data_IF_253535067818
#
_entry.id   IF_253535067818
#
_cell.length_a   1.000
_cell.length_b   1.000
_cell.length_c   1.000
_cell.angle_alpha   90.00
_cell.angle_beta   90.00
_cell.angle_gamma   90.00
#
_symmetry.space_group_name_H-M   'P 1'
#
loop_
_entity.id
_entity.type
_entity.pdbx_description
1 polymer ?
#
# COMPACT_ATOMS: atom_id res chain seq x y z
N UNK A 1 -11.08 -23.95 29.92
CA UNK A 1 -11.10 -22.74 30.90
C UNK A 1 -11.24 -21.56 29.82
N UNK A 2 -12.36 -20.43 30.10
CA UNK A 2 -12.29 -19.22 29.19
C UNK A 2 -11.40 -18.28 29.69
N UNK A 3 -10.49 -17.92 28.06
CA UNK A 3 -9.64 -16.87 28.25
C UNK A 3 -10.32 -15.55 28.65
N UNK A 4 -9.29 -15.33 29.47
CA UNK A 4 -9.81 -13.53 30.38
C UNK A 4 -9.31 -12.76 28.90
N UNK A 5 -9.98 -11.32 28.62
CA UNK A 5 -9.54 -10.27 27.97
C UNK A 5 -8.12 -9.86 28.74
N UNK A 6 -7.69 -10.23 29.49
CA UNK A 6 -6.36 -10.24 30.50
C UNK A 6 -5.29 -11.28 30.02
N UNK A 7 -5.73 -12.57 29.61
CA UNK A 7 -4.60 -13.64 29.51
C UNK A 7 -4.32 -13.08 27.76
N UNK A 8 -5.07 -12.45 27.10
CA UNK A 8 -5.14 -11.73 25.62
C UNK A 8 -4.46 -11.09 25.73
N UNK A 9 -4.39 -10.13 26.39
CA UNK A 9 -2.95 -8.86 26.53
C UNK A 9 -1.73 -9.37 27.01
N UNK A 10 -1.57 -10.27 27.64
CA UNK A 10 -0.88 -10.72 28.34
C UNK A 10 0.15 -11.75 27.36
N UNK A 11 -0.32 -12.36 26.27
CA UNK A 11 -0.22 -13.67 25.83
C UNK A 11 1.29 -12.96 24.56
N UNK A 12 2.42 -13.38 25.33
CA UNK A 12 3.66 -12.86 24.50
C UNK A 12 4.24 -14.05 23.33
N UNK A 13 3.95 -14.11 22.21
CA UNK A 13 4.09 -15.51 21.73
C UNK A 13 5.81 -15.47 21.40
N UNK A 14 6.27 -16.35 21.91
CA UNK A 14 8.15 -16.09 22.19
C UNK A 14 8.57 -16.69 20.92
N UNK A 15 8.03 -17.40 19.83
CA UNK A 15 8.68 -17.56 18.55
C UNK A 15 7.84 -16.89 17.12
N UNK A 16 8.80 -15.96 16.56
CA UNK A 16 8.45 -14.86 15.42
C UNK A 16 9.07 -15.69 14.03
N UNK A 17 8.31 -16.28 13.75
CA UNK A 17 7.94 -16.65 12.34
C UNK A 17 8.75 -15.64 11.06
N UNK A 18 9.69 -15.69 10.30
CA UNK A 18 9.72 -14.77 9.61
C UNK A 18 8.79 -14.34 8.57
N UNK A 19 8.59 -13.22 9.08
CA UNK A 19 7.37 -12.34 8.19
C UNK A 19 6.35 -11.76 9.08
N UNK A 20 6.17 -12.08 10.16
CA UNK A 20 5.38 -11.56 10.57
C UNK A 20 6.10 -10.47 12.02
N UNK A 21 5.15 -8.95 11.50
CA UNK A 21 5.93 -7.84 12.56
C UNK A 21 4.17 -7.87 14.12
N UNK A 22 5.54 -8.07 14.62
CA UNK A 22 5.14 -8.13 16.25
C UNK A 22 4.45 -6.96 16.69
N UNK A 23 4.75 -5.94 16.39
CA UNK A 23 3.75 -4.47 16.94
C UNK A 23 2.54 -4.65 16.44
N UNK A 24 2.61 -4.70 15.06
CA UNK A 24 0.92 -4.88 14.14
C UNK A 24 0.39 -6.14 15.31
N UNK A 25 0.60 -7.70 15.18
CA UNK A 25 0.16 -8.60 16.14
C UNK A 25 -0.33 -7.67 17.33
N UNK A 26 0.76 -7.34 18.26
CA UNK A 26 0.26 -6.80 19.81
C UNK A 26 -1.01 -5.74 19.21
N UNK A 27 -1.11 -4.98 18.20
CA UNK A 27 -1.84 -3.79 18.18
C UNK A 27 -3.41 -4.26 17.96
N UNK A 28 -3.40 -5.59 17.30
CA UNK A 28 -4.60 -6.70 16.98
C UNK A 28 -4.84 -6.97 18.22
N UNK A 29 -4.29 -7.66 19.13
CA UNK A 29 -4.67 -8.16 20.10
C UNK A 29 -5.19 -7.31 21.10
N UNK A 30 -4.37 -6.10 21.50
CA UNK A 30 -4.76 -5.07 22.16
C UNK A 30 -6.47 -4.81 21.83
N UNK A 31 -6.83 -4.60 20.52
CA UNK A 31 -8.07 -4.19 19.60
C UNK A 31 -8.65 -5.48 20.25
N UNK A 32 -8.71 -7.15 19.48
CA UNK A 32 -9.04 -7.62 19.68
C UNK A 32 -10.05 -7.94 21.96
N UNK A 33 -8.76 -7.39 22.57
CA UNK A 33 -9.10 -7.37 23.88
C UNK A 33 -9.89 -6.41 24.07
N UNK A 34 -9.78 -5.14 23.68
CA UNK A 34 -11.09 -4.51 23.49
C UNK A 34 -12.05 -4.81 23.43
N UNK A 35 -11.90 -5.30 21.92
CA UNK A 35 -13.32 -5.61 21.75
C UNK A 35 -14.49 -6.51 22.25
N UNK A 36 -13.37 -7.54 23.04
CA UNK A 36 -14.33 -8.60 24.15
C UNK A 36 -14.71 -8.10 25.63
N UNK A 37 -13.76 -6.98 25.81
CA UNK A 37 -14.30 -6.15 26.79
C UNK A 37 -15.73 -5.26 26.95
N UNK A 38 -16.02 -5.02 25.77
CA UNK A 38 -16.85 -4.00 24.95
C UNK A 38 -17.93 -5.29 25.27
N UNK A 39 -18.15 -5.90 24.56
CA UNK A 39 -18.81 -7.28 24.56
C UNK A 39 -19.61 -7.53 26.09
N UNK A 40 -18.45 -7.61 26.60
CA UNK A 40 -18.50 -8.42 28.05
C UNK A 40 -19.11 -7.56 29.04
N UNK A 41 -19.43 -6.22 28.41
CA UNK A 41 -19.68 -5.14 29.10
C UNK A 41 -21.23 -4.69 28.81
N UNK A 42 -21.65 -5.45 27.10
CA UNK A 42 -22.74 -5.23 26.87
C UNK A 42 -23.85 -6.59 27.44
N UNK A 43 -23.01 -7.83 27.62
CA UNK A 43 -23.47 -8.76 27.86
C UNK A 43 -23.98 -8.43 29.50
N UNK A 44 -23.41 -7.92 30.59
CA UNK A 44 -23.82 -7.70 31.54
C UNK A 44 -24.42 -6.57 31.85
N UNK A 45 -24.59 -5.45 30.82
CA UNK A 45 -25.80 -4.94 30.78
C UNK A 45 -27.11 -5.21 30.54
N UNK A 46 -27.05 -6.29 29.33
CA UNK A 46 -28.36 -7.04 28.88
C UNK A 46 -28.63 -7.78 30.75
N UNK A 47 -28.27 -8.80 31.22
CA UNK A 47 -28.28 -9.66 31.89
C UNK A 47 -28.44 -8.30 33.34
N UNK A 48 -28.13 -7.50 33.53
CA UNK A 48 -28.59 -6.37 34.46
C UNK A 48 -29.84 -5.54 33.94
N UNK A 49 -29.93 -5.42 32.85
CA UNK A 49 -31.73 -5.14 31.89
C UNK A 49 -32.56 -6.34 31.98
N UNK A 50 -31.96 -7.69 31.97
CA UNK A 50 -33.38 -8.37 32.35
C UNK A 50 -33.30 -9.01 33.84
N UNK A 51 -32.31 -8.58 34.49
CA UNK A 51 -32.50 -8.48 35.67
C UNK A 51 -33.45 -7.39 36.50
N UNK A 52 -33.95 -6.28 35.57
CA UNK A 52 -34.50 -5.52 36.17
C UNK A 52 -35.85 -6.17 37.33
N UNK A 53 -35.49 -5.42 38.52
CA UNK A 53 -36.23 -5.99 39.99
C UNK A 53 -37.87 -6.00 39.40
N UNK A 54 -38.74 -7.19 38.63
CA UNK A 54 -39.74 -7.46 38.97
C UNK A 54 -40.37 -6.51 40.05
N UNK A 55 -41.11 -5.33 39.56
CA UNK A 55 -41.81 -4.76 40.72
C UNK A 55 -42.26 -5.70 41.60
N UNK A 56 -41.93 -5.33 43.13
CA UNK A 56 -42.39 -6.38 43.92
C UNK A 56 -43.95 -6.71 43.81
N UNK A 57 -44.37 -7.79 43.26
CA UNK A 57 -45.66 -8.07 42.61
C UNK A 57 -46.67 -7.63 43.83
N UNK A 58 -47.55 -6.82 44.15
CA UNK A 58 -48.84 -6.43 44.51
C UNK A 58 -48.94 -7.83 45.80
N UNK A 59 -49.03 -8.31 46.63
CA UNK A 59 -48.78 -9.36 47.69
C UNK A 59 -50.30 -9.66 46.91
N UNK A 60 -50.05 -11.32 46.73
CA UNK A 60 -50.88 -12.15 45.93
C UNK A 60 -52.17 -11.57 46.49
N UNK A 61 -53.17 -10.91 45.67
CA UNK A 61 -54.32 -11.08 45.88
C UNK A 61 -54.88 -12.36 47.08
N UNK A 62 -55.60 -12.52 48.18
CA UNK A 62 -55.70 -13.58 49.03
C UNK A 62 -56.25 -14.83 48.34
N UNK A 63 -55.46 -16.13 47.76
CA UNK A 63 -55.93 -17.24 47.34
C UNK A 63 -57.44 -17.20 47.83
N UNK A 64 -58.42 -17.31 46.86
CA UNK A 64 -59.46 -17.57 47.76
C UNK A 64 -59.14 -19.44 48.10
N UNK A 65 -59.42 -19.52 49.24
CA UNK A 65 -58.80 -20.98 50.23
C UNK A 65 -59.81 -21.70 49.81
N UNK A 66 -59.74 -22.72 49.22
CA UNK A 66 -60.66 -24.18 49.15
C UNK A 66 -61.65 -23.98 50.26
N UNK A 67 -62.91 -23.79 50.15
CA UNK A 67 -63.95 -24.41 51.49
C UNK A 67 -63.69 -25.47 51.93
N UNK A 68 -62.84 -25.19 53.01
CA UNK A 68 -62.65 -26.37 54.04
C UNK A 68 -63.78 -26.22 55.54
N UNK A 69 -64.52 -27.16 55.44
CA UNK A 69 -65.58 -26.89 56.15
C UNK A 69 -65.62 -26.58 57.68
N UNK A 70 -67.21 -26.36 57.55
CA UNK A 70 -67.09 -26.29 59.51
C UNK A 70 -66.77 -27.65 60.23
N UNK A 71 -65.26 -27.64 60.51
CA UNK A 71 -64.81 -28.18 61.26
C UNK A 71 -65.72 -27.57 63.25
N UNK A 72 -66.81 -28.56 63.28
CA UNK A 72 -66.89 -29.40 64.12
C UNK A 72 -65.12 -29.47 65.37
N UNK A 73 -65.53 -28.63 66.11
CA UNK A 73 -64.88 -28.59 67.36
C UNK A 73 -65.43 -27.89 68.46
N UNK A 74 -65.09 -28.36 69.37
CA UNK A 74 -64.98 -27.98 70.82
C UNK A 74 -66.18 -26.90 71.16
N UNK A 75 -67.27 -27.37 71.89
CA UNK A 75 -67.53 -28.21 73.30
C UNK A 75 -67.54 -26.96 74.30
N UNK A 76 -68.57 -27.25 75.27
CA UNK A 76 -68.72 -26.40 76.41
C UNK A 76 -69.05 -25.00 76.13
N UNK A 77 -70.47 -24.60 76.49
CA UNK A 77 -70.15 -23.90 77.99
C UNK A 77 -71.77 -24.03 78.63
N UNK A 78 -72.74 -24.82 77.94
CA UNK A 78 -74.31 -24.80 78.58
C UNK A 78 -74.27 -26.41 79.79
N UNK A 79 -73.40 -26.22 80.50
CA UNK A 79 -73.95 -26.42 81.93
C UNK A 79 -75.35 -26.78 82.09
N UNK A 80 -75.45 -27.61 82.10
CA UNK A 80 -77.40 -28.10 82.83
C UNK A 80 -77.19 -28.19 84.22
N UNK A 81 -77.13 -26.99 84.81
CA UNK A 81 -77.40 -27.47 86.70
C UNK A 81 -78.71 -27.72 86.68
N UNK A 82 -78.43 -29.02 87.19
CA UNK A 82 -79.76 -29.95 87.68
C UNK A 82 -80.49 -29.57 89.26
N UNK A 83 -81.28 -28.47 88.84
CA UNK A 83 -81.54 -28.12 90.37
C UNK A 83 -82.71 -28.42 90.79
N UNK A 84 -83.98 -28.83 91.63
CA UNK A 84 -84.32 -29.73 92.30
C UNK A 84 -85.99 -30.19 91.66
N UNK A 85 -86.41 -31.47 91.79
CA UNK A 85 -87.35 -31.74 91.20
C UNK A 85 -88.62 -31.62 92.00
N UNK A 86 -89.86 -31.16 91.88
CA UNK A 86 -90.91 -30.52 92.58
C UNK A 86 -92.11 -31.99 92.81
N UNK A 87 -92.55 -31.82 94.01
CA UNK A 87 -93.55 -33.36 94.30
C UNK A 87 -94.79 -33.26 93.39
N UNK A 88 -95.24 -34.26 93.34
CA UNK A 88 -96.29 -35.13 92.77
C UNK A 88 -97.77 -34.05 93.17
N UNK A 89 -97.93 -33.49 91.94
CA UNK A 89 -99.63 -33.00 92.37
C UNK A 89 -100.40 -33.70 91.61
N UNK A 90 -101.68 -33.44 92.65
CA UNK A 90 -102.89 -34.60 92.53
C UNK A 90 -103.38 -34.66 91.10
N UNK A 91 -104.31 -35.52 91.16
CA UNK A 91 -105.13 -35.84 89.92
C UNK A 91 -106.31 -34.75 89.65
N UNK A 92 -106.31 -33.59 88.55
CA UNK A 92 -107.45 -32.87 88.02
C UNK A 92 -108.39 -33.83 87.48
N UNK A 93 -109.73 -33.44 87.73
CA UNK A 93 -110.97 -33.41 86.85
C UNK A 93 -110.96 -33.66 85.73
N UNK A 94 -111.34 -34.18 84.78
CA UNK A 94 -111.62 -34.39 83.41
C UNK A 94 -111.90 -33.37 82.68
N UNK A 95 -112.22 -32.11 82.98
CA UNK A 95 -112.65 -31.20 82.36
C UNK A 95 -111.40 -29.96 82.09
N UNK A 96 -110.99 -30.14 82.74
CA UNK A 96 -108.76 -29.24 82.95
C UNK A 96 -108.41 -29.46 81.53
N UNK A 97 -108.27 -30.73 80.81
CA UNK A 97 -107.81 -31.47 79.49
C UNK A 97 -108.16 -30.96 78.51
N UNK A 98 -109.55 -30.85 78.41
CA UNK A 98 -110.37 -30.25 77.17
C UNK A 98 -110.26 -28.49 76.88
N UNK A 99 -109.93 -27.89 78.48
CA UNK A 99 -109.18 -26.42 78.50
C UNK A 99 -108.11 -26.38 77.48
N UNK A 100 -107.16 -26.93 78.54
CA UNK A 100 -105.93 -26.87 78.38
C UNK A 100 -105.56 -27.42 76.63
N UNK A 101 -106.30 -27.90 76.25
CA UNK A 101 -106.41 -28.40 74.92
C UNK A 101 -106.56 -27.09 73.59
N UNK A 102 -107.66 -26.18 73.87
CA UNK A 102 -108.20 -24.99 73.36
C UNK A 102 -107.09 -24.19 73.43
N UNK A 103 -106.27 -23.74 74.79
CA UNK A 103 -105.38 -22.88 75.02
C UNK A 103 -104.04 -23.46 73.81
N UNK A 104 -104.10 -24.51 74.05
CA UNK A 104 -102.82 -25.25 73.31
C UNK A 104 -103.02 -24.65 71.57
N UNK A 105 -104.42 -25.30 71.50
CA UNK A 105 -104.93 -25.09 70.10
C UNK A 105 -104.35 -23.54 69.30
N UNK A 106 -105.17 -22.69 70.55
CA UNK A 106 -104.96 -21.36 70.06
C UNK A 106 -103.01 -20.75 69.76
N UNK A 107 -102.67 -21.31 71.10
CA UNK A 107 -101.18 -21.14 71.38
C UNK A 107 -100.73 -21.44 69.50
N UNK A 108 -100.91 -22.45 69.21
CA UNK A 108 -100.54 -23.43 67.75
C UNK A 108 -100.38 -22.89 66.53
N UNK A 109 -102.43 -22.10 67.05
CA UNK A 109 -102.43 -21.44 65.41
C UNK A 109 -102.05 -19.91 65.02
N UNK A 110 -101.49 -19.19 66.56
CA UNK A 110 -101.12 -18.34 66.88
C UNK A 110 -99.69 -18.15 66.20
N UNK A 111 -99.07 -19.12 66.86
CA UNK A 111 -97.45 -19.81 66.29
C UNK A 111 -97.38 -19.90 64.71
N UNK A 112 -98.89 -20.48 64.15
CA UNK A 112 -98.28 -20.68 63.02
C UNK A 112 -98.44 -19.60 62.38
N UNK A 113 -99.55 -18.87 62.35
CA UNK A 113 -99.89 -17.77 61.99
C UNK A 113 -98.34 -16.52 62.03
N UNK A 114 -97.88 -16.19 63.43
CA UNK A 114 -96.62 -15.64 63.45
C UNK A 114 -95.40 -16.49 62.35
N UNK A 115 -95.39 -17.97 62.64
CA UNK A 115 -94.18 -18.68 61.52
C UNK A 115 -94.87 -18.00 60.37
N UNK A 116 -95.86 -17.86 59.38
CA UNK A 116 -96.36 -17.49 58.70
C UNK A 116 -95.75 -16.13 57.92
N UNK A 117 -95.78 -15.57 58.90
CA UNK A 117 -95.89 -13.89 58.54
C UNK A 117 -94.42 -13.67 58.52
N UNK A 118 -93.83 -14.14 59.53
CA UNK A 118 -91.98 -14.02 60.06
C UNK A 118 -91.42 -14.67 58.42
N UNK A 119 -92.10 -15.94 57.57
CA UNK A 119 -91.81 -16.25 56.50
C UNK A 119 -91.87 -15.32 55.57
N UNK A 120 -93.01 -14.87 55.80
CA UNK A 120 -93.23 -13.99 54.22
C UNK A 120 -92.35 -12.23 54.40
N UNK A 121 -92.20 -11.86 55.55
CA UNK A 121 -91.14 -10.87 55.98
C UNK A 121 -90.10 -10.98 55.20
N UNK A 122 -89.50 -12.49 55.80
CA UNK A 122 -88.13 -12.74 55.53
C UNK A 122 -87.86 -13.17 53.92
N UNK A 123 -89.08 -13.58 53.21
CA UNK A 123 -89.31 -13.59 52.01
C UNK A 123 -88.59 -12.37 51.31
N UNK A 124 -89.54 -10.99 51.71
CA UNK A 124 -89.75 -9.73 50.97
C UNK A 124 -88.27 -9.18 51.25
N UNK A 125 -87.63 -9.24 52.51
CA UNK A 125 -86.53 -8.83 52.27
C UNK A 125 -85.45 -9.54 52.14
N UNK A 126 -85.67 -10.84 51.80
CA UNK A 126 -84.68 -11.34 50.84
C UNK A 126 -84.98 -11.05 49.49
N UNK A 127 -85.63 -10.50 48.93
CA UNK A 127 -86.12 -10.08 47.55
C UNK A 127 -85.38 -8.96 47.34
N UNK A 128 -86.06 -7.88 48.55
CA UNK A 128 -85.37 -6.45 48.38
C UNK A 128 -83.98 -6.72 48.41
N UNK A 129 -83.20 -7.15 48.87
CA UNK A 129 -81.89 -7.80 49.34
C UNK A 129 -80.70 -7.97 47.80
N UNK A 130 -81.87 -8.84 47.76
CA UNK A 130 -81.12 -9.51 45.84
C UNK A 130 -81.29 -8.60 44.84
N UNK A 131 -82.46 -7.78 44.67
CA UNK A 131 -82.89 -6.76 43.69
C UNK A 131 -81.84 -5.55 44.17
N UNK A 132 -81.58 -5.07 45.59
CA UNK A 132 -80.33 -4.10 45.72
C UNK A 132 -78.83 -4.51 45.40
N UNK A 133 -78.58 -5.88 45.67
CA UNK A 133 -77.36 -6.63 45.11
C UNK A 133 -76.91 -6.51 43.50
N UNK A 134 -77.87 -7.22 42.85
CA UNK A 134 -77.96 -7.22 41.43
C UNK A 134 -78.36 -5.44 41.05
N UNK A 135 -78.59 -4.93 41.67
CA UNK A 135 -78.30 -3.53 40.93
C UNK A 135 -76.83 -2.97 41.61
N UNK A 136 -76.77 -2.95 42.59
CA UNK A 136 -75.34 -2.39 42.74
C UNK A 136 -73.96 -3.27 42.29
N UNK A 137 -74.26 -4.77 42.09
CA UNK A 137 -73.48 -5.30 40.54
C UNK A 137 -73.56 -4.74 39.36
N UNK A 138 -74.82 -4.59 38.72
CA UNK A 138 -74.59 -4.12 37.49
C UNK A 138 -74.35 -2.47 37.31
N UNK A 139 -74.55 -1.52 38.52
CA UNK A 139 -73.85 -0.53 38.55
C UNK A 139 -72.05 -0.42 38.06
N UNK A 140 -71.53 -1.76 38.95
CA UNK A 140 -70.08 -2.00 39.52
C UNK A 140 -69.50 -2.37 38.22
N UNK A 141 -70.24 -3.44 37.25
CA UNK A 141 -69.86 -3.93 36.48
C UNK A 141 -69.99 -2.85 35.20
N UNK A 142 -70.63 -1.79 35.35
CA UNK A 142 -70.90 -0.62 34.17
C UNK A 142 -69.54 0.77 34.44
N UNK A 143 -69.62 0.55 35.75
CA UNK A 143 -68.26 1.58 36.22
C UNK A 143 -66.93 0.63 35.52
N UNK A 144 -66.82 -0.46 36.36
CA UNK A 144 -65.73 -1.17 35.34
C UNK A 144 -65.52 -1.04 33.57
N UNK A 145 -66.63 -1.90 33.17
CA UNK A 145 -66.36 -1.70 31.60
C UNK A 145 -66.20 0.08 31.35
N UNK A 146 -66.77 1.44 31.70
CA UNK A 146 -66.64 2.39 31.17
C UNK A 146 -64.65 2.99 31.67
N UNK A 147 -64.39 2.59 32.83
CA UNK A 147 -63.00 2.46 33.54
C UNK A 147 -61.80 1.51 32.21
N UNK A 148 -62.21 0.55 32.18
CA UNK A 148 -61.91 -0.06 31.47
C UNK A 148 -61.43 0.09 29.97
N UNK A 149 -62.46 0.48 29.57
CA UNK A 149 -62.58 1.28 27.79
C UNK A 149 -61.61 2.59 27.96
N UNK A 150 -61.70 3.57 28.89
CA UNK A 150 -60.75 4.41 28.55
C UNK A 150 -59.42 4.41 29.13
N UNK A 151 -59.14 3.29 29.84
CA UNK A 151 -57.78 2.85 30.14
C UNK A 151 -57.19 2.21 29.15
N UNK A 152 -58.06 1.41 28.03
CA UNK A 152 -57.68 0.87 26.67
C UNK A 152 -57.81 1.95 25.69
N UNK A 153 -58.38 2.89 25.84
CA UNK A 153 -58.40 4.57 24.93
C UNK A 153 -56.87 5.32 24.62
N UNK A 154 -56.76 5.45 26.30
CA UNK A 154 -56.02 6.13 26.69
C UNK A 154 -54.16 5.15 26.62
N UNK A 155 -54.26 4.00 26.64
CA UNK A 155 -53.10 3.34 26.02
C UNK A 155 -52.89 3.13 24.33
N UNK A 156 -54.36 3.37 24.05
CA UNK A 156 -53.94 3.16 21.94
C UNK A 156 -53.25 4.51 21.65
N UNK A 157 -53.84 5.45 22.24
CA UNK A 157 -53.31 6.97 22.42
C UNK A 157 -52.06 7.54 22.35
N UNK A 158 -51.12 6.86 23.39
CA UNK A 158 -50.08 6.87 23.92
C UNK A 158 -49.06 5.95 23.01
N UNK A 159 -49.76 4.51 22.06
CA UNK A 159 -48.87 3.87 20.83
C UNK A 159 -48.50 4.35 20.45
N UNK A 160 -50.03 5.24 19.81
CA UNK A 160 -49.94 6.03 18.98
C UNK A 160 -48.68 7.11 18.41
N UNK A 161 -48.72 7.89 19.92
CA UNK A 161 -47.69 9.08 20.05
C UNK A 161 -46.83 8.46 19.60
N UNK A 162 -45.96 7.03 20.81
CA UNK A 162 -44.80 6.59 20.48
C UNK A 162 -44.10 6.24 19.29
N UNK A 163 -45.37 5.99 18.66
CA UNK A 163 -44.78 5.41 17.27
C UNK A 163 -44.83 6.67 16.15
N UNK A 164 -45.61 7.88 16.36
CA UNK A 164 -45.18 8.64 15.37
C UNK A 164 -43.91 9.15 16.22
N UNK A 165 -43.43 9.42 17.07
CA UNK A 165 -42.34 9.77 17.53
C UNK A 165 -40.88 9.23 17.25
N UNK A 166 -41.09 7.74 17.36
CA UNK A 166 -40.12 7.00 17.12
C UNK A 166 -40.20 7.46 15.37
N UNK A 167 -41.32 6.82 14.45
CA UNK A 167 -40.88 7.45 13.46
C UNK A 167 -39.93 8.90 12.53
N UNK A 168 -40.59 10.14 13.48
CA UNK A 168 -39.98 11.46 13.36
C UNK A 168 -38.24 10.82 13.84
N UNK A 169 -38.06 10.82 14.91
CA UNK A 169 -36.40 10.45 15.08
C UNK A 169 -35.91 9.23 14.05
N UNK A 170 -36.57 8.10 13.50
CA UNK A 170 -35.91 7.20 12.50
C UNK A 170 -35.62 8.07 10.92
N UNK A 171 -36.57 9.03 10.69
CA UNK A 171 -36.15 9.91 9.16
C UNK A 171 -35.35 11.09 9.67
N UNK A 172 -35.49 11.83 11.22
CA UNK A 172 -34.18 12.52 11.49
C UNK A 172 -32.46 12.22 10.76
N UNK A 173 -32.75 10.71 11.38
CA UNK A 173 -31.45 10.23 11.57
C UNK A 173 -31.10 9.84 10.07
N UNK A 174 -31.73 8.94 9.53
CA UNK A 174 -31.96 9.22 7.98
C UNK A 174 -31.32 10.26 7.20
N UNK A 175 -32.26 11.36 7.51
CA UNK A 175 -31.47 12.54 6.83
C UNK A 175 -30.32 13.22 7.12
N UNK A 176 -30.03 13.01 8.66
CA UNK A 176 -28.93 13.16 9.04
C UNK A 176 -26.83 12.30 8.19
N UNK A 177 -27.51 10.99 8.42
CA UNK A 177 -26.95 9.82 7.55
C UNK A 177 -26.42 10.59 6.29
N UNK A 178 -27.73 10.90 5.61
CA UNK A 178 -27.52 11.05 3.91
C UNK A 178 -27.01 12.41 3.98
N UNK A 179 -27.20 13.31 4.79
CA UNK A 179 -26.04 14.90 4.67
C UNK A 179 -25.31 14.30 5.17
N UNK A 180 -24.54 13.92 5.81
CA UNK A 180 -23.13 13.47 6.30
C UNK A 180 -22.00 12.64 5.33
N UNK A 181 -23.06 11.58 4.64
CA UNK A 181 -22.72 10.78 3.58
C UNK A 181 -22.56 11.38 2.36
N UNK A 182 -23.32 12.47 2.39
CA UNK A 182 -23.06 13.46 0.78
C UNK A 182 -22.23 14.42 1.36
N UNK A 183 -22.03 14.98 2.23
CA UNK A 183 -20.62 16.12 2.76
C UNK A 183 -19.25 15.19 2.62
N UNK A 184 -19.22 13.64 2.89
CA UNK A 184 -18.05 13.42 2.82
C UNK A 184 -17.72 13.06 1.12
N UNK A 185 -19.01 12.59 0.53
CA UNK A 185 -18.79 12.57 -0.80
C UNK A 185 -18.30 13.45 -1.35
N UNK A 186 -19.20 15.41 -1.25
CA UNK A 186 -17.97 16.30 -2.00
C UNK A 186 -16.69 16.76 -0.94
N UNK A 187 -16.47 16.50 -0.03
CA UNK A 187 -14.61 16.56 0.41
C UNK A 187 -14.09 15.46 -0.35
N UNK A 188 -13.88 14.13 -0.35
CA UNK A 188 -13.29 13.03 -1.26
C UNK A 188 -13.14 13.52 -2.92
N UNK A 189 -14.41 14.28 -3.39
CA UNK A 189 -14.11 14.05 -4.85
C UNK A 189 -13.21 15.13 -4.81
N UNK A 190 -13.65 16.84 -3.90
CA UNK A 190 -12.56 17.68 -3.81
C UNK A 190 -11.14 16.81 -3.73
N UNK A 191 -10.59 16.61 -2.39
CA UNK A 191 -9.31 15.88 -2.34
C UNK A 191 -9.15 15.31 -3.73
N UNK A 192 -9.54 14.60 -4.13
CA UNK A 192 -9.50 13.86 -5.41
C UNK A 192 -9.18 14.84 -6.82
N UNK A 193 -9.83 16.09 -6.94
CA UNK A 193 -9.41 16.71 -7.83
C UNK A 193 -8.25 17.77 -7.20
N UNK A 194 -8.33 18.09 -6.31
CA UNK A 194 -6.95 18.33 -5.70
C UNK A 194 -5.15 17.99 -6.03
N UNK A 195 -5.33 16.71 -5.44
CA UNK A 195 -4.69 15.57 -6.17
C UNK A 195 -4.20 15.44 -7.53
N UNK A 196 -5.29 15.11 -8.40
CA UNK A 196 -5.87 15.17 -9.32
C UNK A 196 -4.54 16.41 -10.43
N UNK A 197 -5.05 17.66 -9.79
CA UNK A 197 -4.79 18.84 -10.19
C UNK A 197 -2.60 18.87 -10.23
N UNK A 198 -2.83 18.25 -8.77
CA UNK A 198 -1.33 18.56 -8.48
C UNK A 198 -0.34 17.88 -8.82
N UNK A 199 -0.73 16.08 -9.33
CA UNK A 199 -0.12 15.31 -10.46
C UNK A 199 -0.11 16.00 -11.95
N UNK A 200 -1.06 16.70 -12.09
CA UNK A 200 -0.59 17.21 -13.21
C UNK A 200 -0.13 18.20 -13.48
N UNK A 201 0.23 18.79 -12.53
CA UNK A 201 1.30 19.75 -12.49
C UNK A 201 2.75 19.64 -12.59
N UNK A 202 2.66 18.52 -11.96
CA UNK A 202 3.72 17.52 -11.54
C UNK A 202 4.61 17.28 -12.63
N UNK A 203 3.31 16.33 -13.61
CA UNK A 203 4.03 15.80 -15.06
C UNK A 203 4.42 16.88 -15.92
N UNK A 204 3.94 18.14 -16.10
CA UNK A 204 4.26 19.28 -17.01
C UNK A 204 5.28 19.95 -16.37
N UNK A 205 5.86 19.66 -15.11
CA UNK A 205 7.23 20.43 -14.82
C UNK A 205 8.25 19.14 -14.93
N UNK A 206 7.80 17.71 -15.12
CA UNK A 206 9.08 17.12 -15.53
C UNK A 206 9.29 17.41 -17.30
N UNK A 207 8.23 17.45 -17.99
CA UNK A 207 8.39 17.76 -18.91
C UNK A 207 8.76 18.77 -19.49
N UNK A 208 8.86 19.92 -18.93
CA UNK A 208 9.37 21.32 -19.01
C UNK A 208 11.03 21.00 -18.87
N UNK A 209 11.48 20.25 -17.68
CA UNK A 209 12.93 19.92 -17.26
C UNK A 209 13.76 18.66 -18.09
N UNK A 210 12.86 17.98 -18.58
CA UNK A 210 13.16 16.72 -19.53
C UNK A 210 13.52 17.87 -20.92
N UNK A 211 12.43 18.77 -21.47
CA UNK A 211 12.96 19.35 -22.41
C UNK A 211 13.89 20.32 -22.81
N UNK A 212 14.06 20.91 -21.42
CA UNK A 212 15.42 22.21 -20.80
C UNK A 212 16.79 20.86 -20.88
N UNK A 213 16.56 19.58 -20.55
CA UNK A 213 17.75 19.07 -20.46
C UNK A 213 18.30 18.30 -21.53
N UNK A 214 17.56 17.70 -23.19
CA UNK A 214 17.50 17.74 -23.95
C UNK A 214 18.07 19.33 -24.59
N UNK A 215 17.69 20.10 -24.59
CA UNK A 215 18.55 21.41 -25.53
C UNK A 215 19.70 21.34 -25.12
N UNK A 216 20.43 21.58 -23.38
CA UNK A 216 20.79 21.46 -22.97
C UNK A 216 22.15 20.58 -23.23
N UNK A 217 21.85 19.59 -23.55
CA UNK A 217 22.67 17.86 -23.82
C UNK A 217 22.89 18.52 -25.45
N UNK A 218 21.96 19.03 -26.24
CA UNK A 218 22.39 19.06 -27.66
C UNK A 218 23.63 20.44 -27.80
N UNK A 219 23.44 21.24 -27.24
CA UNK A 219 24.02 21.89 -26.65
C UNK A 219 26.06 21.67 -26.95
N UNK A 220 25.60 21.03 -25.92
CA UNK A 220 27.22 19.88 -25.61
C UNK A 220 27.62 19.58 -26.80
N UNK A 221 26.63 18.81 -26.88
CA UNK A 221 27.37 18.02 -28.60
C UNK A 221 27.72 18.42 -29.16
N UNK A 222 27.37 19.63 -29.99
CA UNK A 222 27.03 20.85 -30.85
C UNK A 222 28.62 21.62 -30.31
N UNK A 223 28.68 21.73 -29.33
CA UNK A 223 30.32 22.69 -28.67
C UNK A 223 30.81 21.45 -28.86
N UNK A 224 30.67 19.91 -28.35
CA UNK A 224 31.79 19.42 -29.05
C UNK A 224 32.35 19.13 -30.13
N UNK A 225 31.62 18.77 -30.76
CA UNK A 225 32.06 18.82 -32.88
C UNK A 225 32.28 20.28 -32.95
N UNK A 226 32.28 21.42 -32.65
CA UNK A 226 32.56 22.42 -32.98
C UNK A 226 33.92 22.44 -32.15
N UNK A 227 34.30 21.76 -31.55
CA UNK A 227 35.44 21.86 -30.85
C UNK A 227 36.46 20.96 -31.28
N UNK A 228 36.03 19.41 -31.78
CA UNK A 228 36.69 18.40 -32.77
C UNK A 228 36.93 19.40 -34.49
N UNK A 229 36.39 19.95 -35.14
CA UNK A 229 36.19 20.32 -35.97
C UNK A 229 37.25 21.58 -36.23
N UNK A 230 37.80 22.61 -35.37
CA UNK A 230 38.53 23.36 -34.78
C UNK A 230 39.87 22.59 -34.64
N UNK A 231 40.12 21.41 -33.75
CA UNK A 231 41.38 20.59 -33.72
C UNK A 231 41.73 20.29 -35.19
N UNK A 232 40.84 19.87 -35.83
CA UNK A 232 41.31 18.98 -37.50
C UNK A 232 41.61 20.40 -38.15
N UNK A 233 41.35 21.28 -38.03
CA UNK A 233 41.24 22.54 -38.72
C UNK A 233 42.78 22.70 -38.62
N UNK A 234 43.28 23.18 -37.10
CA UNK A 234 44.49 23.60 -36.86
C UNK A 234 44.80 22.22 -37.20
N UNK A 235 44.79 21.28 -37.12
CA UNK A 235 46.10 20.24 -37.58
C UNK A 235 46.36 19.95 -38.98
N UNK A 236 45.75 20.35 -39.68
CA UNK A 236 45.76 20.12 -41.29
C UNK A 236 46.18 22.07 -41.60
N UNK A 237 46.14 22.54 -40.80
CA UNK A 237 46.88 23.95 -41.13
C UNK A 237 48.72 23.70 -40.51
N UNK A 238 48.30 23.05 -39.46
CA UNK A 238 50.45 22.71 -39.13
C UNK A 238 50.72 21.46 -40.27
N UNK A 239 49.60 20.47 -40.70
CA UNK A 239 50.48 19.33 -41.77
C UNK A 239 51.05 20.75 -42.89
N UNK A 240 49.83 21.32 -43.32
CA UNK A 240 50.32 22.67 -44.46
C UNK A 240 51.47 22.91 -44.41
N UNK A 241 52.12 23.58 -43.07
CA UNK A 241 52.89 24.61 -42.79
C UNK A 241 54.39 23.92 -42.48
N UNK A 242 54.25 22.68 -41.88
CA UNK A 242 55.26 21.36 -41.98
C UNK A 242 55.77 21.17 -43.37
N UNK A 243 54.76 20.66 -44.57
CA UNK A 243 54.66 20.75 -45.81
C UNK A 243 55.97 21.87 -46.90
N UNK A 244 55.50 22.88 -46.22
CA UNK A 244 55.58 24.59 -46.90
C UNK A 244 57.23 24.25 -46.44
N UNK A 245 57.22 24.05 -45.27
CA UNK A 245 58.96 23.91 -44.81
C UNK A 245 59.97 22.73 -45.26
N UNK A 246 59.34 21.44 -45.39
CA UNK A 246 60.11 20.50 -46.12
C UNK A 246 60.08 20.95 -46.96
N UNK A 247 59.22 21.14 -48.30
CA UNK A 247 59.30 21.80 -49.24
C UNK A 247 60.68 22.73 -49.55
N UNK A 248 60.46 23.77 -48.76
CA UNK A 248 61.89 24.76 -48.62
C UNK A 248 62.91 24.15 -48.29
N UNK A 249 63.22 23.68 -47.35
CA UNK A 249 64.20 22.70 -46.92
C UNK A 249 64.69 22.37 -48.28
N UNK A 250 64.21 21.08 -48.89
CA UNK A 250 64.39 20.26 -49.78
C UNK A 250 64.65 21.28 -51.01
N UNK A 251 64.13 22.62 -51.70
CA UNK A 251 64.68 23.54 -52.54
C UNK A 251 66.04 24.27 -52.18
N UNK A 252 66.17 24.68 -50.98
CA UNK A 252 67.45 24.55 -50.55
C UNK A 252 68.34 23.54 -50.63
N UNK A 253 68.61 22.67 -50.05
CA UNK A 253 69.43 21.42 -50.15
C UNK A 253 69.82 20.86 -51.96
N UNK A 254 68.54 21.44 -52.33
CA UNK A 254 68.41 21.25 -53.49
C UNK A 254 69.55 21.98 -54.57
N UNK A 255 69.66 23.28 -54.40
CA UNK A 255 70.43 24.50 -54.74
C UNK A 255 71.90 24.64 -54.14
N UNK A 256 71.81 23.93 -53.00
CA UNK A 256 73.31 23.86 -51.96
C UNK A 256 74.15 22.59 -52.92
N UNK A 257 73.50 21.47 -53.39
CA UNK A 257 73.54 20.19 -54.41
C UNK A 257 73.49 20.63 -55.83
N UNK A 258 73.44 22.00 -56.47
CA UNK A 258 73.36 22.06 -57.52
C UNK A 258 74.84 23.02 -57.65
N UNK A 259 75.44 24.14 -56.16
CA UNK A 259 76.23 24.68 -56.43
C UNK A 259 77.50 23.93 -56.03
N UNK A 260 77.33 22.66 -55.03
CA UNK A 260 78.35 21.73 -54.97
C UNK A 260 78.66 20.79 -56.06
N UNK A 261 77.84 20.47 -57.33
CA UNK A 261 77.73 19.77 -58.62
C UNK A 261 78.21 21.19 -59.67
N UNK A 262 78.34 22.42 -59.38
CA UNK A 262 79.16 23.03 -60.27
C UNK A 262 80.18 23.39 -59.84
N UNK A 263 80.57 23.26 -58.71
CA UNK A 263 81.59 23.73 -58.39
C UNK A 263 82.85 22.40 -58.38
N UNK A 264 82.84 21.26 -58.39
CA UNK A 264 83.01 20.06 -58.96
C UNK A 264 83.23 20.13 -60.46
N UNK A 265 82.69 20.51 -60.76
CA UNK A 265 82.53 20.48 -62.53
C UNK A 265 83.57 21.49 -63.06
N UNK A 266 83.43 23.00 -62.26
CA UNK A 266 84.66 24.04 -62.38
C UNK A 266 85.43 23.42 -61.89
N UNK A 267 86.29 23.09 -61.14
CA UNK A 267 87.35 22.38 -60.73
C UNK A 267 87.63 21.18 -61.39
N UNK A 268 86.96 20.42 -61.79
CA UNK A 268 87.11 19.33 -63.08
C UNK A 268 87.83 19.45 -64.19
N UNK A 269 87.36 21.04 -64.62
CA UNK A 269 87.47 21.44 -65.94
C UNK A 269 88.92 22.42 -65.75
N UNK A 270 89.06 22.62 -64.56
CA UNK A 270 90.54 23.36 -64.26
C UNK A 270 91.42 22.60 -64.00
N UNK A 271 91.50 21.67 -63.86
CA UNK A 271 92.17 20.11 -63.92
C UNK A 271 92.32 19.70 -65.67
N UNK A 272 91.23 19.63 -65.73
CA UNK A 272 91.40 19.08 -67.38
C UNK A 272 92.13 19.71 -68.68
N UNK A 273 92.01 21.83 -68.05
CA UNK A 273 92.97 22.41 -68.69
C UNK A 273 94.05 22.63 -68.53
N UNK A 274 94.97 22.11 -66.45
CA UNK A 274 95.87 22.23 -66.43
C UNK A 274 96.81 21.23 -67.10
N UNK A 275 95.95 19.63 -67.09
CA UNK A 275 96.18 18.54 -67.99
C UNK A 275 96.72 18.73 -69.39
N UNK A 276 95.72 20.31 -70.48
CA UNK A 276 95.79 20.50 -71.85
C UNK A 276 97.10 21.12 -71.65
N UNK A 277 97.50 21.69 -70.54
CA UNK A 277 98.78 22.72 -70.78
C UNK A 277 99.79 22.08 -70.77
N UNK A 278 99.87 21.22 -69.67
CA UNK A 278 100.85 20.36 -69.56
C UNK A 278 101.30 19.51 -70.98
N UNK A 279 99.93 18.64 -71.34
CA UNK A 279 100.38 18.01 -72.77
C UNK A 279 100.83 18.97 -73.75
N UNK A 280 100.52 20.11 -74.06
CA UNK A 280 100.75 20.87 -74.79
C UNK A 280 102.57 21.31 -74.50
N UNK A 281 103.28 21.40 -73.06
CA UNK A 281 104.12 21.63 -72.85
C UNK A 281 105.27 20.25 -73.49
N UNK A 282 104.62 19.31 -73.25
CA UNK A 282 105.17 18.09 -73.29
C UNK A 282 105.26 18.00 -74.82
N UNK A 283 104.20 18.65 -75.58
CA UNK A 283 104.21 18.57 -77.43
C UNK A 283 105.59 19.19 -77.47
N UNK A 284 105.34 20.87 -77.04
CA UNK A 284 106.34 21.67 -77.13
C UNK A 284 107.53 20.74 -76.82
N UNK A 285 108.17 20.38 -75.55
CA UNK A 285 109.05 19.80 -75.87
C UNK A 285 109.84 18.42 -76.36
N UNK A 286 108.63 17.56 -77.26
CA UNK A 286 108.96 16.47 -77.75
C UNK A 286 109.38 17.26 -79.21
N UNK A 287 108.56 17.77 -79.96
CA UNK A 287 108.48 18.93 -80.68
C UNK A 287 110.46 19.58 -80.84
N UNK A 288 110.79 20.48 -80.03
CA UNK A 288 111.82 20.73 -79.24
C UNK A 288 113.14 19.23 -79.59
N UNK A 289 113.04 18.28 -78.88
CA UNK A 289 113.68 17.54 -78.66
C UNK A 289 113.59 16.68 -79.97
N UNK A 290 112.76 16.30 -80.93
CA UNK A 290 112.71 16.21 -82.25
C UNK A 290 113.19 16.69 -83.26
N UNK A 291 113.30 18.03 -82.83
CA UNK A 291 114.41 19.19 -83.93
C UNK A 291 116.13 18.86 -83.04
N UNK A 292 116.08 19.02 -81.84
CA UNK A 292 117.68 18.12 -81.28
C UNK A 292 118.05 16.92 -82.12
N UNK A 293 116.94 15.62 -81.70
CA UNK A 293 117.26 14.59 -82.17
C UNK A 293 117.55 14.50 -84.25
N UNK A 294 116.62 15.61 -84.88
CA UNK A 294 116.76 15.53 -86.20
C UNK A 294 118.05 16.96 -86.46
N UNK A 295 118.05 17.35 -85.59
CA UNK A 295 119.41 17.90 -85.83
C UNK A 295 120.83 17.07 -85.51
N UNK A 296 120.46 16.44 -84.28
CA UNK A 296 121.75 15.19 -83.98
C UNK A 296 122.21 14.33 -85.38
N UNK A 297 120.43 13.77 -85.34
CA UNK A 297 120.35 12.61 -86.81
C UNK A 297 120.81 13.13 -87.67
N UNK A 298 120.97 14.58 -88.13
CA UNK A 298 121.39 15.10 -89.29
C UNK A 298 123.10 15.18 -89.45
N UNK A 299 123.42 14.24 -88.16
CA UNK A 299 125.05 14.46 -88.61
C UNK A 299 125.74 12.74 -88.21
N UNK A 300 124.70 11.75 -88.48
CA UNK A 300 125.17 10.67 -88.23
C UNK A 300 124.54 9.65 -89.72
N UNK A 301 124.85 9.33 -90.50
CA UNK A 301 124.50 8.30 -91.98
C UNK A 301 124.17 7.42 -91.99
N UNK A 302 122.80 6.76 -91.66
CA UNK A 302 122.68 5.35 -92.18
C UNK A 302 123.12 4.29 -91.45
N UNK A 303 121.89 3.58 -90.62
CA UNK A 303 122.42 2.28 -90.12
C UNK A 303 121.03 1.69 -90.25
N UNK A 304 121.16 0.10 -90.71
CA UNK A 304 120.27 -0.66 -91.29
C UNK A 304 119.28 -0.87 -90.17
N UNK A 305 117.82 -1.54 -90.54
CA UNK A 305 116.73 -2.35 -89.52
C UNK A 305 117.61 -3.04 -88.91
N UNK A 306 116.54 -3.63 -87.34
CA UNK A 306 115.46 -4.50 -87.89
C UNK A 306 114.29 -5.04 -87.31
N UNK A 307 113.84 -5.88 -87.95
CA UNK A 307 112.61 -6.80 -87.12
C UNK A 307 111.62 -6.20 -86.31
N UNK A 308 110.26 -6.70 -86.63
CA UNK A 308 109.07 -7.09 -85.73
C UNK A 308 109.82 -8.37 -84.34
N UNK A 309 108.76 -7.99 -83.17
CA UNK A 309 108.04 -8.86 -82.76
C UNK A 309 106.29 -9.26 -82.52
N UNK A 310 105.81 -9.91 -82.85
CA UNK A 310 104.55 -10.75 -82.05
C UNK A 310 103.38 -10.08 -81.08
N UNK A 311 102.51 -10.54 -80.61
CA UNK A 311 101.19 -10.17 -80.24
C UNK A 311 101.05 -10.41 -78.66
N UNK A 312 100.69 -9.65 -77.83
CA UNK A 312 99.46 -10.40 -76.32
C UNK A 312 99.56 -9.48 -75.44
N UNK A 313 98.76 -9.38 -74.21
CA UNK A 313 97.28 -10.08 -74.17
C UNK A 313 96.12 -9.45 -74.10
N UNK A 314 94.38 -10.61 -74.04
CA UNK A 314 93.74 -10.06 -73.67
C UNK A 314 93.63 -9.53 -72.11
N UNK A 315 92.94 -8.49 -71.94
CA UNK A 315 92.77 -8.23 -70.48
C UNK A 315 91.08 -7.89 -70.99
N UNK A 316 90.10 -9.39 -70.61
CA UNK A 316 88.93 -9.57 -70.02
C UNK A 316 88.76 -8.85 -68.70
N UNK A 317 87.29 -7.81 -69.04
CA UNK A 317 86.98 -7.31 -67.23
C UNK A 317 85.27 -7.32 -67.46
N UNK A 318 85.17 -8.57 -68.08
CA UNK A 318 83.64 -9.07 -67.69
C UNK A 318 84.54 -9.33 -65.89
N UNK A 319 83.60 -9.03 -64.79
CA UNK A 319 83.99 -9.36 -63.41
C UNK A 319 82.83 -8.75 -62.57
N UNK A 320 81.73 -9.61 -62.11
CA UNK A 320 81.13 -9.41 -61.47
C UNK A 320 80.52 -8.14 -60.21
N UNK A 321 79.57 -7.54 -60.06
CA UNK A 321 79.61 -7.04 -58.97
C UNK A 321 77.72 -7.31 -58.73
N UNK A 322 77.76 -7.47 -57.45
CA UNK A 322 76.41 -8.75 -57.31
C UNK A 322 75.05 -7.78 -57.51
N UNK A 323 73.99 -9.02 -57.62
CA UNK A 323 72.86 -8.72 -57.45
C UNK A 323 72.51 -8.72 -55.94
N UNK A 324 72.09 -6.80 -55.38
CA UNK A 324 71.31 -7.60 -54.31
C UNK A 324 70.09 -7.21 -54.34
N UNK A 325 69.76 -8.57 -54.31
CA UNK A 325 68.16 -8.54 -53.64
C UNK A 325 67.86 -8.14 -52.49
N UNK A 326 67.53 -6.94 -52.39
CA UNK A 326 67.00 -6.49 -51.21
C UNK A 326 65.51 -7.39 -50.86
N UNK A 327 65.59 -8.13 -49.78
CA UNK A 327 64.86 -9.04 -49.14
C UNK A 327 63.74 -8.12 -48.44
N UNK A 328 62.49 -7.76 -48.83
CA UNK A 328 61.13 -7.06 -48.17
C UNK A 328 60.35 -7.99 -47.72
N UNK A 329 60.39 -9.04 -47.86
CA UNK A 329 59.55 -10.28 -47.11
C UNK A 329 60.11 -11.10 -45.71
N UNK A 330 59.85 -9.98 -44.74
CA UNK A 330 60.04 -10.13 -43.30
C UNK A 330 59.70 -9.11 -42.12
N UNK A 331 58.47 -9.16 -42.14
CA UNK A 331 57.71 -8.44 -40.93
C UNK A 331 56.56 -9.22 -40.80
N UNK A 332 56.66 -10.68 -39.70
CA UNK A 332 56.04 -10.76 -38.45
C UNK A 332 54.81 -10.35 -38.80
N UNK A 333 53.96 -11.59 -38.59
CA UNK A 333 52.88 -12.49 -38.06
C UNK A 333 53.12 -12.59 -36.44
N UNK A 334 53.21 -11.36 -36.12
CA UNK A 334 52.67 -11.59 -34.29
C UNK A 334 51.66 -11.81 -34.19
N UNK A 335 50.99 -12.76 -34.08
CA UNK A 335 49.92 -13.66 -33.54
C UNK A 335 49.80 -13.84 -31.89
N UNK A 336 49.49 -13.02 -30.85
CA UNK A 336 49.11 -12.85 -29.65
C UNK A 336 50.10 -12.90 -28.33
N UNK A 337 49.65 -11.47 -28.33
CA UNK A 337 49.49 -11.93 -27.04
C UNK A 337 48.57 -10.64 -26.27
N UNK A 338 47.13 -11.02 -25.89
CA UNK A 338 46.60 -10.70 -25.10
C UNK A 338 47.33 -10.00 -23.88
N UNK A 339 46.92 -8.69 -23.39
CA UNK A 339 47.27 -8.10 -22.47
C UNK A 339 47.01 -8.53 -20.94
N UNK A 340 47.57 -9.25 -19.95
CA UNK A 340 47.49 -9.41 -18.49
C UNK A 340 45.94 -8.24 -18.11
N UNK A 341 44.89 -8.74 -17.75
CA UNK A 341 43.68 -7.84 -16.83
C UNK A 341 44.60 -7.64 -15.77
N UNK A 342 44.37 -6.46 -15.49
CA UNK A 342 44.86 -5.96 -13.57
C UNK A 342 44.05 -6.51 -12.58
N UNK A 343 44.31 -6.59 -11.66
CA UNK A 343 43.90 -7.07 -10.39
C UNK A 343 43.07 -6.52 -10.02
N UNK A 344 41.48 -5.91 -10.17
CA UNK A 344 40.78 -5.17 -9.84
C UNK A 344 40.07 -4.35 -10.67
N UNK A 345 39.75 -5.04 -11.90
CA UNK A 345 38.88 -4.76 -12.34
C UNK A 345 37.40 -5.48 -12.46
N UNK A 346 36.48 -4.71 -11.84
CA UNK A 346 34.83 -5.70 -11.90
C UNK A 346 34.86 -6.27 -13.21
N UNK A 347 34.37 -7.42 -13.32
CA UNK A 347 34.42 -8.36 -14.56
C UNK A 347 32.80 -8.28 -14.82
N UNK A 348 32.67 -8.14 -16.21
CA UNK A 348 31.45 -7.93 -17.62
C UNK A 348 30.24 -8.75 -16.62
N UNK A 349 29.60 -8.02 -16.73
CA UNK A 349 27.74 -8.54 -16.06
C UNK A 349 28.01 -9.72 -16.98
N UNK A 350 26.88 -10.77 -16.12
CA UNK A 350 26.61 -12.17 -16.72
C UNK A 350 25.11 -11.77 -18.27
N UNK A 351 25.57 -12.16 -19.18
CA UNK A 351 24.49 -12.16 -19.84
C UNK A 351 23.34 -13.09 -19.62
N UNK A 352 22.04 -12.34 -18.88
CA UNK A 352 21.48 -12.70 -18.55
C UNK A 352 20.08 -12.92 -20.10
N UNK A 353 19.30 -13.84 -20.00
CA UNK A 353 18.43 -13.82 -21.15
C UNK A 353 18.89 -13.83 -22.43
N UNK A 354 18.87 -14.65 -23.57
CA UNK A 354 18.36 -15.01 -24.75
C UNK A 354 17.04 -16.03 -24.54
N UNK A 355 16.11 -14.88 -24.64
CA UNK A 355 14.84 -15.83 -24.62
C UNK A 355 14.66 -15.85 -26.39
N UNK A 356 14.53 -17.01 -26.68
CA UNK A 356 14.11 -18.01 -27.96
C UNK A 356 13.37 -18.42 -27.20
N UNK A 357 11.69 -18.54 -28.05
CA UNK A 357 10.79 -19.70 -28.46
C UNK A 357 10.04 -19.47 -27.56
N UNK A 358 8.57 -19.01 -27.66
CA UNK A 358 7.32 -19.83 -27.23
C UNK A 358 6.30 -18.91 -28.49
N UNK A 359 6.76 -19.31 -29.88
CA UNK A 359 5.52 -18.88 -30.10
C UNK A 359 4.25 -20.06 -29.82
N UNK A 360 3.21 -19.76 -29.44
CA UNK A 360 2.05 -20.82 -29.80
C UNK A 360 0.67 -20.46 -30.05
N UNK A 361 0.66 -20.59 -31.53
CA UNK A 361 -0.17 -20.70 -32.29
C UNK A 361 -1.31 -20.93 -31.51
N UNK A 362 -2.20 -20.42 -30.86
CA UNK A 362 -3.59 -21.06 -30.95
C UNK A 362 -5.05 -20.22 -31.63
N UNK A 363 -4.89 -20.56 -32.74
CA UNK A 363 -6.44 -20.35 -33.17
C UNK A 363 -7.67 -20.34 -32.40
N UNK A 364 -8.55 -20.03 -31.50
CA UNK A 364 -9.84 -20.22 -30.90
C UNK A 364 -10.52 -19.41 -31.20
N UNK A 365 -11.76 -19.60 -32.12
CA UNK A 365 -12.84 -19.09 -32.81
C UNK A 365 -13.79 -18.23 -31.49
N UNK A 366 -14.57 -17.79 -31.58
CA UNK A 366 -15.72 -16.92 -30.71
C UNK A 366 -16.78 -17.40 -30.46
N UNK A 367 -16.78 -18.13 -28.92
CA UNK A 367 -17.60 -18.57 -28.44
C UNK A 367 -17.83 -17.66 -27.38
N UNK A 368 -19.82 -17.20 -27.38
CA UNK A 368 -20.49 -16.76 -26.92
C UNK A 368 -21.94 -17.85 -26.64
N UNK A 369 -22.55 -17.75 -25.31
CA UNK A 369 -22.22 -17.08 -23.74
C UNK A 369 -22.32 -18.68 -22.79
N UNK A 370 -21.98 -18.64 -22.44
CA UNK A 370 -22.68 -19.86 -20.69
C UNK A 370 -22.68 -19.30 -19.23
N UNK A 371 -23.71 -18.68 -18.94
CA UNK A 371 -24.22 -18.48 -17.82
C UNK A 371 -23.89 -19.73 -16.64
N UNK A 372 -22.91 -19.25 -15.66
CA UNK A 372 -22.69 -19.91 -14.76
C UNK A 372 -21.75 -19.10 -13.78
N UNK A 373 -23.06 -18.46 -13.00
CA UNK A 373 -22.42 -17.97 -11.14
C UNK A 373 -21.64 -18.89 -10.60
N UNK A 374 -20.14 -18.01 -10.47
CA UNK A 374 -19.47 -18.25 -9.35
C UNK A 374 -18.68 -17.38 -8.71
N UNK A 375 -19.68 -16.80 -7.45
CA UNK A 375 -19.20 -15.90 -6.63
C UNK A 375 -17.56 -16.46 -6.25
N UNK A 376 -16.60 -15.71 -7.03
CA UNK A 376 -15.14 -16.00 -6.13
C UNK A 376 -14.60 -14.21 -6.37
N UNK A 377 -14.56 -14.40 -5.06
CA UNK A 377 -13.79 -12.83 -3.98
C UNK A 377 -12.25 -12.76 -4.89
N UNK A 378 -12.62 -11.05 -5.43
CA UNK A 378 -11.18 -11.02 -5.98
C UNK A 378 -9.66 -11.42 -4.84
N UNK A 379 -8.65 -11.62 -5.55
CA UNK A 379 -7.36 -11.79 -5.09
C UNK A 379 -7.15 -10.47 -4.33
N UNK A 380 -6.09 -10.15 -3.16
CA UNK A 380 -5.74 -9.55 -2.60
C UNK A 380 -4.72 -8.79 -3.43
N UNK A 381 -4.43 -7.61 -3.79
CA UNK A 381 -3.33 -6.81 -4.34
C UNK A 381 -2.22 -6.97 -3.50
N UNK A 382 -0.74 -7.30 -4.66
CA UNK A 382 0.32 -6.86 -3.48
C UNK A 382 0.59 -5.90 -2.79
N UNK A 383 1.54 -6.05 -1.36
CA UNK A 383 1.65 -4.85 -0.51
C UNK A 383 2.09 -3.80 -1.24
N UNK A 384 1.75 -3.02 -1.57
CA UNK A 384 2.40 -1.23 -1.45
C UNK A 384 3.41 -1.02 -0.28
N UNK A 385 4.60 -0.85 -0.87
CA UNK A 385 5.90 -0.54 0.19
C UNK A 385 5.49 0.53 1.12
N UNK A 386 5.90 0.47 2.42
CA UNK A 386 5.37 1.69 3.25
C UNK A 386 6.33 3.01 2.64
N UNK A 387 5.20 4.56 2.11
CA UNK A 387 5.81 5.19 2.21
C UNK A 387 5.64 6.21 3.51
N UNK A 388 6.71 6.36 3.89
CA UNK A 388 7.24 6.85 4.88
C UNK A 388 6.07 8.63 5.52
N UNK A 389 5.20 7.47 6.16
CA UNK A 389 3.92 8.29 7.25
C UNK A 389 4.43 9.32 7.84
N UNK A 390 5.21 10.41 7.60
CA UNK A 390 5.33 11.85 8.15
C UNK A 390 4.18 12.58 7.57
N UNK A 391 2.94 12.08 7.82
CA UNK A 391 1.93 13.39 7.65
C UNK A 391 1.55 14.09 8.61
N UNK A 392 0.91 15.14 8.12
CA UNK A 392 0.70 16.32 8.71
C UNK A 392 -0.70 15.85 9.93
N UNK A 393 -1.08 14.47 10.04
CA UNK A 393 -1.83 13.66 10.84
C UNK A 393 -1.54 13.43 11.93
N UNK A 394 0.09 13.45 12.14
CA UNK A 394 1.10 13.12 13.33
C UNK A 394 0.96 14.37 13.87
N UNK A 395 0.81 15.56 13.99
CA UNK A 395 1.13 16.73 14.50
C UNK A 395 -0.04 17.07 15.30
N UNK A 396 -1.17 17.00 14.01
CA UNK A 396 -2.69 17.06 14.88
C UNK A 396 -3.33 16.51 15.96
N UNK A 397 -2.17 15.14 15.90
CA UNK A 397 -2.65 14.08 16.79
C UNK A 397 -1.94 15.15 18.23
N UNK A 398 -0.69 14.99 17.82
CA UNK A 398 0.42 15.53 18.94
C UNK A 398 -0.10 16.99 19.26
N UNK A 399 -0.58 17.67 19.08
CA UNK A 399 -1.24 18.93 19.21
C UNK A 399 -2.83 18.97 20.02
N UNK A 400 -3.84 17.98 19.48
CA UNK A 400 -4.80 17.87 20.50
C UNK A 400 -4.48 16.95 21.79
N UNK A 401 -3.24 16.34 22.06
CA UNK A 401 -2.54 15.84 23.36
C UNK A 401 -1.94 16.84 23.91
N UNK A 402 -1.30 17.93 23.19
CA UNK A 402 -0.70 18.77 24.22
C UNK A 402 -1.30 19.82 24.53
N UNK A 403 -2.59 19.69 24.04
CA UNK A 403 -3.87 20.62 24.83
C UNK A 403 -4.29 19.90 25.62
N UNK A 404 -5.12 18.76 25.83
CA UNK A 404 -5.62 17.73 26.78
C UNK A 404 -4.71 17.93 27.94
N UNK A 405 -3.31 17.33 28.01
CA UNK A 405 -2.15 17.93 28.82
C UNK A 405 -2.38 18.75 29.83
N UNK A 406 -2.33 20.14 28.80
CA UNK A 406 -2.07 21.68 29.26
C UNK A 406 -3.68 22.25 30.59
N UNK A 407 -4.91 21.64 29.52
CA UNK A 407 -6.37 22.15 29.77
C UNK A 407 -6.42 21.40 31.42
N UNK A 408 -5.19 20.04 31.59
CA UNK A 408 -5.32 18.91 32.27
C UNK A 408 -4.46 19.72 33.82
N UNK A 409 -3.68 20.52 33.66
CA UNK A 409 -2.37 20.94 34.65
C UNK A 409 -3.03 22.53 34.72
N UNK A 410 -3.60 22.87 34.12
CA UNK A 410 -4.70 24.25 34.27
C UNK A 410 -5.52 24.35 35.63
N UNK A 411 -6.19 23.39 36.03
CA UNK A 411 -7.57 22.69 36.57
C UNK A 411 -6.96 22.18 37.40
N UNK A 412 -5.50 22.07 38.11
CA UNK A 412 -5.07 21.84 39.51
C UNK A 412 -5.04 22.84 39.93
N UNK A 413 -4.07 23.86 39.36
CA UNK A 413 -3.54 24.78 39.83
C UNK A 413 -5.03 25.75 39.87
N UNK A 414 -5.68 25.59 39.84
CA UNK A 414 -7.01 26.34 40.00
C UNK A 414 -8.32 26.45 41.50
N UNK A 415 -7.73 25.08 41.87
CA UNK A 415 -8.39 24.36 43.27
C UNK A 415 -7.83 24.56 44.77
N UNK A 416 -6.74 25.45 44.28
CA UNK A 416 -6.53 26.11 46.07
C UNK A 416 -6.70 27.31 46.68
#
# INVERSE_FOLDING_TARGET
MALTPEDIEQHIFKVSRRGYDKVEVDRFLGEVARSYRDLRHQLDRTVLATTEPTPPADPPAPDPGPSAGPTEDGGALFRLDRGPEPPPAAPGGPDDFQRLGSEVAEVLRTAHASVAQLRHEAEVEASVLRQRAEREVAELRREAEVQAARIRQEAQRDAAALRGDAQRYAEGLRNEADEYAARTHVDTDRDVAEKAAAAQAALDDAERRLAEARIAADAVVAEAEARADAVVRDAELDIAQRRQELEAEAEAEAAAAAERRDALLAEATRRLDAARDTEEALRRRLVAARGDLGATLARFPEVQAPAEPAPGPVVDLSDEAPDIVLDLTELDDEAGDEPPVPPGWPGAPPLQGRVHDLFGDQDLEPVAPSVLATDDPPAPEAPIAPEDVDGPLSDIVRDAIGRAVRNAVDRDDAGD
#
